data_IF_786850343376
#
_entry.id   IF_786850343376
#
_cell.length_a   1.000
_cell.length_b   1.000
_cell.length_c   1.000
_cell.angle_alpha   90.00
_cell.angle_beta   90.00
_cell.angle_gamma   90.00
#
_symmetry.space_group_name_H-M   'P 1'
#
loop_
_entity.id
_entity.type
_entity.pdbx_description
1 polymer ?
#
# COMPACT_ATOMS: atom_id res chain seq x y z
N UNK A 1 -2.86 9.02 29.70
CA UNK A 1 -2.41 8.84 28.12
C UNK A 1 -3.22 7.93 27.55
N UNK A 2 -3.93 6.85 28.73
CA UNK A 2 -5.30 6.47 27.80
C UNK A 2 -5.87 7.15 26.41
N UNK A 3 -6.56 6.26 25.79
CA UNK A 3 -6.59 6.96 24.07
C UNK A 3 -5.90 8.46 23.78
N UNK A 4 -4.97 8.24 23.95
CA UNK A 4 -4.21 9.45 23.39
C UNK A 4 -3.70 9.30 22.29
N UNK A 5 -2.92 7.74 21.95
CA UNK A 5 -2.78 7.28 20.32
C UNK A 5 -4.26 6.52 19.82
N UNK A 6 -4.57 7.11 18.73
CA UNK A 6 -5.82 6.89 18.20
C UNK A 6 -5.49 5.85 16.89
N UNK A 7 -4.13 5.42 16.98
CA UNK A 7 -3.94 3.92 16.06
C UNK A 7 -3.55 4.50 14.88
N UNK A 8 -3.31 3.78 13.79
CA UNK A 8 -2.29 3.70 12.56
C UNK A 8 -3.59 5.38 11.45
N UNK A 9 -3.09 6.02 10.97
CA UNK A 9 -3.79 7.21 10.24
C UNK A 9 -3.32 7.06 8.57
N UNK A 10 -2.15 7.35 8.41
CA UNK A 10 -1.20 7.23 7.26
C UNK A 10 -0.47 6.44 6.57
N UNK A 11 0.03 5.80 5.72
CA UNK A 11 0.97 5.26 5.02
C UNK A 11 1.78 6.49 3.83
N UNK A 12 2.71 6.63 3.96
CA UNK A 12 3.30 7.86 2.89
C UNK A 12 4.33 6.90 2.20
N UNK A 13 3.77 6.94 0.97
CA UNK A 13 5.13 6.27 -0.12
C UNK A 13 5.55 7.44 -0.93
N UNK A 14 7.18 7.70 -0.77
CA UNK A 14 8.00 8.75 -1.78
C UNK A 14 7.82 8.19 -2.93
N UNK A 15 7.58 9.41 -3.89
CA UNK A 15 7.76 9.01 -5.38
C UNK A 15 9.05 9.91 -6.02
N UNK A 16 8.90 9.90 -7.53
CA UNK A 16 10.41 11.31 -7.84
C UNK A 16 8.97 11.83 -9.28
N UNK A 17 7.90 10.57 -9.15
CA UNK A 17 6.76 11.68 -10.32
C UNK A 17 5.37 11.35 -9.86
N UNK A 18 4.84 12.44 -8.87
CA UNK A 18 3.43 11.80 -8.48
C UNK A 18 2.35 11.90 -8.86
N UNK A 19 2.84 12.63 -10.33
CA UNK A 19 1.19 13.12 -11.27
C UNK A 19 1.65 11.02 -11.83
N UNK A 20 2.54 10.87 -11.98
CA UNK A 20 2.57 9.29 -13.05
C UNK A 20 2.49 8.32 -11.59
N UNK A 21 2.83 8.55 -10.39
CA UNK A 21 2.17 7.88 -9.42
C UNK A 21 0.58 7.88 -9.20
N UNK A 22 0.35 8.78 -9.00
CA UNK A 22 -1.37 8.91 -9.05
C UNK A 22 -2.16 7.97 -9.75
N UNK A 23 -1.92 8.38 -10.50
CA UNK A 23 -2.24 7.34 -11.95
C UNK A 23 -2.20 5.94 -11.79
N UNK A 24 -0.90 5.50 -11.16
CA UNK A 24 -0.62 4.08 -11.21
C UNK A 24 -1.13 3.75 -10.43
N UNK A 25 -1.55 4.55 -8.74
CA UNK A 25 -2.00 3.86 -7.39
C UNK A 25 -3.65 4.08 -7.69
N UNK A 26 -4.26 4.86 -8.51
CA UNK A 26 -5.68 4.78 -9.17
C UNK A 26 -5.91 3.48 -9.61
N UNK A 27 -5.27 2.61 -10.56
CA UNK A 27 -5.16 1.49 -11.20
C UNK A 27 -4.93 0.38 -10.42
N UNK A 28 -4.03 0.76 -9.46
CA UNK A 28 -3.59 -0.73 -7.74
C UNK A 28 -4.46 -1.11 -7.69
N UNK A 29 -5.26 0.22 -6.94
CA UNK A 29 -6.20 0.09 -5.88
C UNK A 29 -7.70 0.35 -6.16
N UNK A 30 -7.71 0.74 -7.07
CA UNK A 30 -9.47 1.28 -7.56
C UNK A 30 -10.07 2.04 -6.66
N UNK A 31 -9.17 3.43 -6.71
CA UNK A 31 -9.84 4.19 -5.82
C UNK A 31 -9.50 5.43 -6.18
N UNK A 32 -10.16 6.77 -6.52
CA UNK A 32 -9.99 8.08 -6.94
C UNK A 32 -9.19 9.21 -5.25
N UNK A 33 -8.51 9.83 -6.03
CA UNK A 33 -7.62 10.55 -4.50
C UNK A 33 -8.76 11.18 -4.07
N UNK A 34 -9.10 11.73 -2.68
CA UNK A 34 -9.64 12.79 -1.99
C UNK A 34 -9.18 13.94 -1.90
N UNK A 35 -7.89 13.83 -1.97
CA UNK A 35 -7.08 14.88 -2.00
C UNK A 35 -5.68 15.10 -2.66
N UNK A 36 -5.72 16.01 -4.01
CA UNK A 36 -5.42 16.14 -5.24
C UNK A 36 -4.09 17.22 -5.42
N UNK A 37 -3.00 17.22 -4.70
CA UNK A 37 -2.35 18.63 -5.38
C UNK A 37 -0.78 18.45 -5.88
N UNK A 38 0.06 18.60 -6.40
CA UNK A 38 1.20 18.24 -6.20
C UNK A 38 2.28 18.05 -5.59
N UNK A 39 1.88 18.54 -4.05
CA UNK A 39 2.85 18.26 -3.25
C UNK A 39 2.11 16.82 -1.74
N UNK A 40 1.13 16.75 -2.35
CA UNK A 40 0.49 15.53 -1.54
C UNK A 40 -0.74 14.97 -2.58
N UNK A 41 -0.81 14.02 -2.64
CA UNK A 41 -2.01 13.05 -3.23
C UNK A 41 -2.35 12.22 -1.70
N UNK A 42 -3.54 11.99 -1.65
CA UNK A 42 -3.93 11.39 -0.39
C UNK A 42 -5.43 10.29 -0.68
N UNK A 43 -5.38 9.14 -0.46
CA UNK A 43 -6.48 8.42 -1.00
C UNK A 43 -7.16 7.74 0.30
N UNK A 44 -8.34 7.60 -0.14
CA UNK A 44 -8.93 7.12 1.45
C UNK A 44 -9.18 5.57 0.93
N UNK A 45 -8.12 4.59 1.74
CA UNK A 45 -8.39 2.74 1.75
C UNK A 45 -9.09 1.96 2.69
N UNK A 46 -10.32 2.23 2.59
CA UNK A 46 -10.97 1.83 4.03
C UNK A 46 -11.14 2.42 5.40
N UNK A 47 -11.11 3.75 5.04
CA UNK A 47 -10.46 4.06 6.17
C UNK A 47 -9.37 4.76 6.58
N UNK A 48 -8.34 4.14 5.73
CA UNK A 48 -7.17 4.49 6.36
C UNK A 48 -6.61 5.36 4.93
N UNK A 49 -5.56 6.07 5.26
CA UNK A 49 -4.66 7.02 4.31
C UNK A 49 -3.62 6.64 3.93
N UNK A 50 -3.70 6.40 2.59
CA UNK A 50 -2.57 6.17 1.80
C UNK A 50 -2.55 7.58 1.00
N UNK A 51 -0.95 7.87 1.02
CA UNK A 51 -0.33 9.45 1.17
C UNK A 51 0.79 9.13 0.13
N UNK A 52 0.80 10.34 -0.87
CA UNK A 52 1.95 10.18 -2.03
C UNK A 52 2.53 11.35 -1.53
N UNK A 53 3.75 11.71 -1.30
CA UNK A 53 4.60 12.69 -1.63
C UNK A 53 5.89 12.80 -2.69
N UNK A 54 6.21 13.71 -3.30
CA UNK A 54 7.28 13.69 -4.19
C UNK A 54 8.74 13.89 -3.53
N UNK A 55 9.36 12.67 -3.77
CA UNK A 55 10.92 13.16 -3.37
C UNK A 55 12.07 14.25 -4.49
N UNK A 56 12.92 14.92 -3.83
CA UNK A 56 13.50 15.65 -4.08
C UNK A 56 14.61 14.73 -4.83
N UNK A 57 15.26 13.66 -4.03
CA UNK A 57 16.39 12.89 -4.93
C UNK A 57 15.62 11.53 -4.53
N UNK A 58 15.89 11.24 -5.94
CA UNK A 58 15.60 9.55 -5.62
C UNK A 58 16.46 9.00 -4.41
N UNK A 59 16.13 7.97 -3.74
CA UNK A 59 16.39 7.08 -2.92
C UNK A 59 16.68 5.96 -3.29
N UNK A 60 17.64 5.42 -3.30
CA UNK A 60 18.43 4.31 -3.89
C UNK A 60 17.82 2.95 -2.85
N UNK A 61 17.67 3.05 -1.86
CA UNK A 61 17.19 1.85 -1.03
C UNK A 61 16.03 2.43 -0.08
N UNK A 62 14.65 1.79 -0.23
CA UNK A 62 13.88 2.15 0.33
C UNK A 62 13.88 0.75 1.71
N UNK A 63 13.85 1.55 2.68
CA UNK A 63 13.55 0.72 3.90
C UNK A 63 12.73 -0.22 4.22
N UNK A 64 13.19 -1.70 4.44
CA UNK A 64 11.97 -3.07 4.44
C UNK A 64 12.00 -3.08 6.07
N UNK A 65 12.30 -2.07 6.87
CA UNK A 65 12.13 -2.31 8.28
C UNK A 65 10.25 -2.13 8.79
N UNK A 66 10.19 -1.39 7.96
CA UNK A 66 9.03 -1.33 8.15
C UNK A 66 7.69 -1.31 6.53
N UNK A 67 6.66 -2.10 6.62
CA UNK A 67 6.23 -2.24 5.61
C UNK A 67 4.37 -2.19 6.16
N UNK A 68 3.86 -1.43 5.44
CA UNK A 68 2.34 -1.27 5.27
C UNK A 68 1.79 -2.31 4.54
N UNK A 69 0.43 -3.25 5.59
CA UNK A 69 0.14 -4.44 4.89
C UNK A 69 -1.72 -3.74 4.81
N UNK A 70 -1.89 -4.19 3.52
CA UNK A 70 -3.17 -3.60 2.95
C UNK A 70 -4.50 -4.53 3.21
N UNK A 71 -5.47 -4.76 3.91
CA UNK A 71 -5.95 -6.05 3.89
C UNK A 71 -6.86 -6.23 2.40
N UNK A 72 -6.65 -7.55 2.17
CA UNK A 72 -7.92 -7.99 1.05
C UNK A 72 -8.40 -9.05 1.45
N UNK A 73 -9.40 -9.39 0.63
CA UNK A 73 -10.25 -10.68 0.72
C UNK A 73 -9.69 -12.10 0.49
N UNK A 74 -9.19 -11.79 -0.92
CA UNK A 74 -8.46 -13.00 -1.50
C UNK A 74 -7.24 -12.50 -2.27
N UNK A 75 -6.14 -12.99 -1.08
CA UNK A 75 -4.44 -12.51 -1.38
C UNK A 75 -4.21 -12.89 -2.81
N UNK A 76 -4.58 -13.99 -3.44
CA UNK A 76 -3.95 -14.82 -4.53
C UNK A 76 -3.89 -13.58 -5.84
N UNK A 77 -5.84 -13.30 -5.42
CA UNK A 77 -6.27 -12.36 -6.68
C UNK A 77 -5.43 -11.32 -6.74
N UNK A 78 -5.29 -10.57 -5.70
CA UNK A 78 -5.16 -9.04 -5.09
C UNK A 78 -3.90 -9.07 -5.81
N UNK A 79 -2.83 -10.44 -5.43
CA UNK A 79 -1.34 -10.18 -5.91
C UNK A 79 -1.06 -10.78 -7.17
N UNK A 80 -2.13 -11.20 -8.13
CA UNK A 80 -2.47 -10.83 -9.79
C UNK A 80 -2.66 -10.04 -10.22
N UNK A 81 -3.67 -8.98 -9.59
CA UNK A 81 -3.59 -7.73 -9.80
C UNK A 81 -2.62 -6.54 -9.98
N UNK A 82 -2.34 -6.97 -9.00
CA UNK A 82 -1.03 -5.66 -8.51
C UNK A 82 0.08 -5.84 -9.73
N UNK A 83 0.36 -7.35 -9.72
CA UNK A 83 1.71 -7.69 -10.75
C UNK A 83 0.86 -7.92 -12.33
N UNK A 84 -0.44 -8.31 -12.30
CA UNK A 84 -0.36 -8.26 -14.14
C UNK A 84 -0.77 -7.17 -14.31
N UNK A 85 -2.05 -6.27 -13.58
CA UNK A 85 -2.72 -5.18 -14.46
C UNK A 85 -2.10 -3.90 -13.98
N UNK A 86 -1.52 -3.92 -12.54
CA UNK A 86 -1.38 -2.42 -12.45
C UNK A 86 0.46 -2.28 -12.80
N UNK A 87 1.04 -4.03 -12.83
CA UNK A 87 2.39 -3.86 -13.39
C UNK A 87 3.51 -3.68 -12.18
N UNK A 88 2.92 -4.03 -10.90
CA UNK A 88 3.72 -4.06 -9.33
C UNK A 88 5.17 -5.12 -9.57
N UNK A 89 6.71 -4.74 -9.35
CA UNK A 89 7.15 -6.09 -9.59
C UNK A 89 6.94 -7.02 -8.13
N UNK A 90 6.87 -8.31 -8.61
CA UNK A 90 6.61 -9.34 -7.35
C UNK A 90 8.25 -9.08 -6.87
N UNK A 91 7.61 -9.13 -5.12
CA UNK A 91 8.79 -9.15 -4.27
C UNK A 91 8.90 -10.72 -3.40
N UNK A 92 7.69 -10.78 -2.87
CA UNK A 92 7.14 -11.77 -2.00
C UNK A 92 5.92 -12.71 -2.68
N UNK A 93 5.96 -13.56 -2.96
CA UNK A 93 4.90 -14.45 -3.29
C UNK A 93 3.78 -15.22 -1.97
N UNK A 94 2.48 -14.76 -2.63
CA UNK A 94 1.50 -15.34 -1.58
C UNK A 94 2.12 -16.25 -0.67
N UNK A 95 2.08 -16.10 0.60
CA UNK A 95 2.25 -17.48 1.55
C UNK A 95 1.79 -17.06 2.92
N UNK A 96 1.47 -18.38 3.83
CA UNK A 96 0.82 -18.99 4.29
C UNK A 96 1.86 -18.70 6.00
N UNK A 97 1.20 -17.36 7.25
CA UNK A 97 2.34 -17.06 8.05
C UNK A 97 2.00 -17.79 9.11
N UNK A 98 0.37 -18.67 9.22
CA UNK A 98 -0.16 -19.07 10.52
C UNK A 98 -0.93 -18.60 10.65
N UNK A 99 -2.07 -19.85 11.62
CA UNK A 99 -3.31 -19.45 12.34
C UNK A 99 -4.34 -18.30 10.48
N UNK A 100 -4.15 -19.07 9.62
CA UNK A 100 -5.05 -18.70 8.58
C UNK A 100 -4.89 -17.69 7.63
N UNK A 101 -3.50 -16.85 8.35
CA UNK A 101 -3.18 -15.28 7.57
C UNK A 101 -2.09 -15.96 6.46
N UNK A 102 -2.09 -14.75 5.14
CA UNK A 102 -1.94 -15.03 4.35
C UNK A 102 -0.58 -13.62 3.99
N UNK A 103 0.29 -13.53 3.62
CA UNK A 103 1.20 -12.04 3.21
C UNK A 103 1.88 -12.19 1.47
N UNK A 104 1.73 -11.29 1.31
CA UNK A 104 2.31 -11.12 -0.13
C UNK A 104 3.01 -9.35 -0.29
N UNK A 105 4.10 -9.19 -1.11
CA UNK A 105 4.88 -7.87 -0.98
C UNK A 105 4.94 -7.90 -2.67
N UNK A 106 4.64 -6.71 -2.97
CA UNK A 106 5.09 -6.29 -4.38
C UNK A 106 5.67 -4.85 -4.12
N UNK A 107 6.84 -3.90 -5.16
CA UNK A 107 6.78 -2.94 -5.31
C UNK A 107 6.66 -2.24 -6.07
N UNK A 108 5.79 -1.15 -5.94
CA UNK A 108 5.71 0.07 -6.92
C UNK A 108 6.80 0.27 -8.09
N UNK A 109 6.63 1.35 -8.70
CA UNK A 109 7.54 1.49 -9.95
C UNK A 109 8.75 2.72 -9.48
N UNK A 110 8.45 2.81 -7.98
CA UNK A 110 9.04 3.98 -7.62
C UNK A 110 10.55 3.36 -6.27
N UNK A 111 9.94 2.12 -6.03
CA UNK A 111 10.72 0.62 -5.15
C UNK A 111 10.00 0.76 -3.87
N UNK A 112 8.52 1.36 -3.52
CA UNK A 112 8.25 1.07 -2.57
C UNK A 112 7.68 -0.41 -2.07
N UNK A 113 7.87 -1.00 -0.80
CA UNK A 113 7.13 -2.00 -0.81
C UNK A 113 5.92 -1.93 -0.51
N UNK A 114 5.02 -2.78 -1.14
CA UNK A 114 3.15 -2.34 -0.51
C UNK A 114 3.44 -4.24 -0.11
N UNK A 115 2.59 -4.03 0.89
CA UNK A 115 2.49 -5.40 1.65
C UNK A 115 0.55 -5.84 1.81
N UNK A 116 0.13 -6.87 1.39
CA UNK A 116 -1.11 -7.37 1.32
C UNK A 116 -0.97 -8.39 2.07
N UNK A 117 -2.10 -8.49 2.84
CA UNK A 117 -2.55 -9.33 3.80
C UNK A 117 -3.53 -9.82 3.49
N UNK A 118 -4.28 -11.22 4.00
CA UNK A 118 -5.43 -11.65 4.52
C UNK A 118 -5.04 -12.03 5.67
N UNK A 119 -6.35 -11.64 6.57
CA UNK A 119 -6.47 -11.97 8.40
C UNK A 119 -7.61 -11.77 8.24
N UNK A 120 -8.22 -13.26 8.57
CA UNK A 120 -9.60 -13.73 9.32
C UNK A 120 -9.90 -12.94 10.90
N UNK A 121 -8.56 -12.55 11.44
CA UNK A 121 -8.92 -12.02 12.55
C UNK A 121 -8.99 -10.83 13.32
N UNK A 122 -8.52 -10.11 12.42
CA UNK A 122 -8.35 -8.90 12.51
C UNK A 122 -8.96 -7.61 11.73
N UNK A 123 -9.59 -6.87 11.79
CA UNK A 123 -9.93 -5.50 11.03
C UNK A 123 -11.28 -6.33 10.07
N UNK A 124 -11.99 -7.37 10.43
CA UNK A 124 -13.17 -7.88 9.89
C UNK A 124 -14.48 -7.40 10.54
N UNK A 125 -15.01 -5.99 9.65
CA UNK A 125 -16.79 -6.04 10.13
C UNK A 125 -16.23 -5.27 11.50
N UNK A 126 -15.24 -4.82 12.00
CA UNK A 126 -15.09 -3.38 12.51
C UNK A 126 -16.26 -2.37 12.49
#
# INVERSE_FOLDING_TARGET
MKDAILGLRTAIYRVTDIGAAKQWYIRAFHVQPYFDEPFYVGFDIGGFELGLQPEDTAVDNKAESVVAYWGVEDLREAYLHFTTVAGAEPHEEPREVGGGISVAKVKDPWGNLIGLIYNPHFGNGA
#
